data_IF_805376630908
#
_entry.id   IF_805376630908
#
_cell.length_a   1.000
_cell.length_b   1.000
_cell.length_c   1.000
_cell.angle_alpha   90.00
_cell.angle_beta   90.00
_cell.angle_gamma   90.00
#
_symmetry.space_group_name_H-M   'P 1'
#
loop_
_entity.id
_entity.type
_entity.pdbx_description
1 polymer ?
#
# COMPACT_ATOMS: atom_id res chain seq x y z
N UNK A 1 12.50 -0.55 5.45
CA UNK A 1 11.64 -1.38 4.99
C UNK A 1 11.03 -2.54 5.32
N UNK A 2 10.15 -3.06 5.16
CA UNK A 2 9.56 -4.27 4.92
C UNK A 2 8.83 -4.64 3.92
N UNK A 3 9.34 -5.68 2.75
CA UNK A 3 9.35 -5.53 2.02
C UNK A 3 7.71 -6.65 1.63
N UNK A 4 6.79 -6.02 0.73
CA UNK A 4 5.71 -6.68 1.04
C UNK A 4 4.83 -6.35 2.10
N UNK A 5 5.11 -5.16 3.11
CA UNK A 5 4.21 -4.95 4.04
C UNK A 5 3.35 -3.59 3.24
N UNK A 6 2.33 -3.48 3.89
CA UNK A 6 1.64 -1.96 3.16
C UNK A 6 0.37 -1.33 4.31
N UNK A 7 -0.50 -0.91 4.04
CA UNK A 7 -1.48 -0.02 4.90
C UNK A 7 -2.57 0.00 4.23
N UNK A 8 -3.09 0.47 4.81
CA UNK A 8 -4.42 0.78 4.03
C UNK A 8 -5.36 1.28 5.61
N UNK A 9 -6.17 2.52 4.94
CA UNK A 9 -7.08 3.69 5.79
C UNK A 9 -8.62 3.42 5.14
N UNK A 10 -9.37 2.69 6.48
CA UNK A 10 -11.19 2.42 5.46
C UNK A 10 -12.12 3.86 6.22
N UNK A 11 -12.76 4.22 6.20
CA UNK A 11 -13.93 4.63 6.76
C UNK A 11 -15.33 3.57 7.71
N UNK A 12 -16.06 3.93 7.95
CA UNK A 12 -16.84 3.46 8.47
C UNK A 12 -17.68 2.84 8.05
N UNK A 13 -17.79 2.90 6.40
CA UNK A 13 -18.97 3.01 5.48
C UNK A 13 -17.97 1.50 4.68
N UNK A 14 -16.93 1.62 5.18
CA UNK A 14 -16.01 0.75 4.54
C UNK A 14 -15.13 1.14 2.89
N UNK A 15 -15.22 2.69 2.79
CA UNK A 15 -14.60 3.07 1.51
C UNK A 15 -13.10 3.02 2.36
N UNK A 16 -12.33 2.73 1.17
CA UNK A 16 -10.48 2.61 1.57
C UNK A 16 -10.54 4.21 0.83
N UNK A 17 -9.93 5.02 1.95
CA UNK A 17 -9.32 6.46 1.72
C UNK A 17 -7.86 6.05 0.83
N UNK A 18 -7.03 5.67 1.40
CA UNK A 18 -5.84 4.43 1.36
C UNK A 18 -5.29 3.46 0.97
N UNK A 19 -4.89 2.81 -0.17
CA UNK A 19 -4.71 1.75 -0.35
C UNK A 19 -3.71 1.56 -1.50
N UNK A 20 -2.64 0.60 -1.47
CA UNK A 20 -1.76 0.52 -2.54
C UNK A 20 -2.24 0.23 -4.23
N UNK A 21 -3.61 -0.26 -4.08
CA UNK A 21 -4.18 -0.78 -5.04
C UNK A 21 -5.63 0.65 -5.42
N UNK A 22 -5.69 1.28 -4.45
CA UNK A 22 -6.39 2.39 -5.19
C UNK A 22 -6.09 2.92 -6.59
N UNK A 23 -7.08 3.41 -7.41
CA UNK A 23 -6.65 3.96 -8.31
C UNK A 23 -5.88 5.13 -8.58
N UNK A 24 -5.38 5.71 -9.29
CA UNK A 24 -4.85 7.16 -9.36
C UNK A 24 -5.97 8.05 -9.88
N UNK A 25 -6.32 9.13 -9.32
CA UNK A 25 -7.13 10.09 -9.74
C UNK A 25 -6.77 10.21 -11.69
N UNK A 26 -7.41 10.52 -12.44
CA UNK A 26 -7.14 10.53 -13.79
C UNK A 26 -6.86 12.04 -14.04
N UNK A 27 -8.28 13.03 -13.38
CA UNK A 27 -8.03 14.34 -13.32
C UNK A 27 -7.77 14.94 -11.77
N UNK A 28 -7.65 16.39 -11.54
CA UNK A 28 -7.92 16.75 -10.38
C UNK A 28 -9.60 17.38 -10.10
N UNK A 29 -9.96 17.08 -11.50
CA UNK A 29 -11.48 17.87 -11.53
C UNK A 29 -12.34 16.35 -11.73
N UNK A 30 -11.91 15.59 -11.90
CA UNK A 30 -12.72 13.81 -11.14
C UNK A 30 -13.27 14.18 -9.67
N UNK A 31 -14.02 13.79 -10.02
CA UNK A 31 -15.22 13.76 -8.38
C UNK A 31 -14.32 12.30 -7.23
N UNK A 32 -13.87 12.69 -6.37
CA UNK A 32 -13.34 11.68 -5.53
C UNK A 32 -14.47 9.71 -5.72
N UNK A 33 -13.21 8.86 -6.30
CA UNK A 33 -13.82 7.11 -6.54
C UNK A 33 -13.94 6.72 -5.30
N UNK A 34 -15.00 6.80 -4.92
CA UNK A 34 -15.17 5.70 -3.82
C UNK A 34 -15.03 4.35 -3.92
N UNK A 35 -14.12 3.60 -3.29
CA UNK A 35 -13.92 2.58 -3.48
C UNK A 35 -13.68 1.47 -1.76
N UNK A 36 -14.89 0.74 -2.19
CA UNK A 36 -15.08 -0.28 -1.23
C UNK A 36 -13.95 -1.02 -1.22
N UNK A 37 -13.06 -1.44 0.10
CA UNK A 37 -12.01 -2.17 0.55
C UNK A 37 -11.90 -3.43 0.06
N UNK A 38 -13.40 -3.84 0.67
CA UNK A 38 -13.34 -5.60 -0.13
C UNK A 38 -13.23 -5.50 -1.78
N UNK A 39 -13.05 -4.78 -2.37
CA UNK A 39 -12.90 -4.29 -4.07
C UNK A 39 -11.41 -5.32 -4.31
N UNK A 40 -10.40 -4.07 -3.19
CA UNK A 40 -8.83 -4.28 -3.07
C UNK A 40 -8.25 -5.37 -2.31
N UNK A 41 -9.06 -5.82 -1.47
CA UNK A 41 -8.82 -7.07 -0.88
C UNK A 41 -10.26 -7.96 -0.65
N UNK A 42 -10.20 -9.13 -1.90
CA UNK A 42 -11.30 -9.90 -2.52
C UNK A 42 -11.03 -11.23 -1.79
N UNK A 43 -10.37 -11.37 -0.35
CA UNK A 43 -10.37 -12.56 0.31
C UNK A 43 -11.28 -12.71 1.32
N UNK A 44 -11.65 -13.43 1.08
CA UNK A 44 -13.09 -13.42 2.19
C UNK A 44 -12.66 -13.62 3.60
N UNK A 45 -11.98 -14.04 3.61
CA UNK A 45 -11.27 -14.66 5.16
C UNK A 45 -11.03 -12.91 5.56
N UNK A 46 -11.14 -12.20 4.74
CA UNK A 46 -10.92 -10.23 5.49
C UNK A 46 -12.21 -9.93 5.94
N UNK A 47 -13.68 -10.62 5.37
CA UNK A 47 -14.58 -9.99 5.39
C UNK A 47 -14.80 -9.57 7.10
N UNK A 48 -14.26 -10.69 8.23
CA UNK A 48 -14.22 -10.27 10.02
C UNK A 48 -13.53 -8.94 10.34
N UNK A 49 -11.99 -8.93 9.38
CA UNK A 49 -11.28 -7.72 10.04
C UNK A 49 -11.79 -6.42 9.36
N UNK A 50 -12.35 -6.41 7.95
CA UNK A 50 -12.64 -5.45 7.75
C UNK A 50 -13.86 -5.10 8.57
N UNK A 51 -15.59 -5.86 8.87
CA UNK A 51 -16.19 -5.63 9.77
C UNK A 51 -15.57 -5.44 10.74
N UNK A 52 -14.89 -5.93 11.64
CA UNK A 52 -14.27 -5.11 13.07
C UNK A 52 -13.83 -3.36 12.89
N UNK A 53 -13.08 -3.21 11.41
CA UNK A 53 -12.46 -2.17 11.83
C UNK A 53 -13.47 -1.03 10.99
N UNK A 54 -14.67 -1.89 10.22
CA UNK A 54 -15.72 -0.55 9.97
C UNK A 54 -16.66 -0.26 11.27
N UNK A 55 -16.63 -1.43 12.59
CA UNK A 55 -17.15 -1.18 14.20
C UNK A 55 -16.32 -0.13 14.86
N UNK A 56 -14.98 0.23 14.21
CA UNK A 56 -14.21 0.88 15.02
C UNK A 56 -13.49 0.11 16.42
N UNK A 57 -13.15 -1.25 16.24
CA UNK A 57 -12.66 -2.03 16.82
C UNK A 57 -11.05 -2.08 17.10
N UNK A 58 -10.32 -2.55 18.05
CA UNK A 58 -8.87 -2.95 17.30
C UNK A 58 -8.62 -4.21 17.13
N UNK A 59 -7.53 -4.37 16.51
CA UNK A 59 -7.53 -6.10 16.55
C UNK A 59 -6.26 -6.80 15.74
N UNK A 60 -5.89 -8.07 15.84
CA UNK A 60 -4.78 -8.58 15.13
C UNK A 60 -5.23 -9.57 15.15
N UNK A 61 -4.73 -10.18 13.48
CA UNK A 61 -4.95 -11.56 12.86
C UNK A 61 -4.04 -11.85 11.71
N UNK A 62 -4.07 -12.80 12.19
CA UNK A 62 -2.86 -13.81 11.29
C UNK A 62 -3.93 -14.46 10.28
N UNK A 63 -3.22 -14.39 8.45
CA UNK A 63 -3.88 -15.28 6.95
C UNK A 63 -3.21 -15.57 6.24
N UNK A 64 -3.68 -16.56 6.16
CA UNK A 64 -3.05 -16.80 4.80
C UNK A 64 -3.65 -16.67 3.77
N UNK A 65 -3.80 -15.42 2.64
CA UNK A 65 -4.31 -15.44 1.58
C UNK A 65 -3.79 -15.00 0.10
N UNK A 66 -4.51 -14.88 -0.83
CA UNK A 66 -4.05 -14.46 -2.36
C UNK A 66 -3.61 -13.38 -2.59
N UNK A 67 -2.35 -13.07 -2.64
CA UNK A 67 -2.03 -11.50 -3.11
C UNK A 67 -1.43 -11.66 -4.84
N UNK A 68 -2.19 -10.67 -5.40
CA UNK A 68 -1.39 -10.24 -6.27
C UNK A 68 -0.01 -9.69 -6.52
N UNK A 69 1.22 -10.74 -6.83
CA UNK A 69 2.36 -10.14 -7.07
C UNK A 69 2.92 -10.11 -8.56
N UNK A 70 3.40 -8.54 -8.65
CA UNK A 70 3.97 -8.29 -10.30
C UNK A 70 4.84 -9.41 -10.63
N UNK A 71 5.16 -9.69 -11.80
CA UNK A 71 6.25 -10.61 -12.35
C UNK A 71 6.74 -9.76 -12.82
N UNK A 72 6.72 -8.29 -13.13
CA UNK A 72 7.19 -7.69 -13.47
C UNK A 72 6.92 -8.04 -15.56
N UNK A 73 7.67 -7.32 -16.57
CA UNK A 73 7.18 -7.53 -17.92
C UNK A 73 8.51 -8.43 -18.51
N UNK A 74 7.75 -9.53 -19.21
CA UNK A 74 8.56 -10.37 -19.66
C UNK A 74 9.27 -9.81 -20.95
N UNK A 75 10.34 -9.24 -20.45
CA UNK A 75 11.25 -8.95 -21.59
C UNK A 75 11.68 -9.19 -22.82
N UNK A 76 11.17 -9.07 -23.88
CA UNK A 76 11.27 -8.81 -25.64
C UNK A 76 9.80 -9.51 -25.21
N UNK A 77 8.95 -9.52 -24.88
CA UNK A 77 7.00 -9.51 -25.22
C UNK A 77 6.35 -8.21 -25.15
N UNK A 78 5.26 -8.38 -26.16
CA UNK A 78 4.10 -7.40 -26.10
C UNK A 78 3.28 -7.47 -24.49
N UNK A 79 3.30 -8.91 -24.34
CA UNK A 79 2.31 -9.44 -22.98
C UNK A 79 2.33 -8.12 -22.44
N UNK A 80 1.03 -8.18 -21.70
CA UNK A 80 0.97 -6.99 -20.40
C UNK A 80 1.38 -7.41 -19.46
N UNK A 81 2.14 -6.26 -18.21
CA UNK A 81 2.43 -7.02 -17.31
C UNK A 81 1.42 -7.99 -16.33
N UNK A 82 2.34 -8.99 -16.14
CA UNK A 82 1.76 -10.21 -15.46
C UNK A 82 1.41 -10.00 -13.88
N UNK A 83 -0.18 -10.94 -13.50
CA UNK A 83 0.11 -10.67 -12.24
C UNK A 83 -0.09 -11.98 -11.49
N UNK A 84 1.11 -12.33 -10.71
CA UNK A 84 0.93 -14.24 -10.18
C UNK A 84 0.20 -13.87 -8.70
N UNK A 85 -0.98 -14.61 -9.06
CA UNK A 85 -1.64 -14.67 -7.08
C UNK A 85 -0.32 -15.31 -6.31
N UNK A 86 0.10 -15.20 -5.65
CA UNK A 86 0.73 -15.74 -4.52
C UNK A 86 0.00 -15.90 -3.04
N UNK A 87 -0.18 -17.02 -3.10
CA UNK A 87 -0.51 -17.48 -1.41
C UNK A 87 0.74 -17.27 -0.43
N UNK A 88 0.10 -15.89 0.33
CA UNK A 88 0.82 -15.93 1.34
C UNK A 88 0.37 -15.50 2.86
N UNK A 89 1.58 -15.92 3.59
CA UNK A 89 1.07 -15.49 5.09
C UNK A 89 0.91 -14.59 5.98
N UNK A 90 0.55 -13.55 5.91
CA UNK A 90 0.45 -11.94 6.56
C UNK A 90 -0.34 -11.68 7.81
N UNK A 91 0.09 -10.72 8.46
CA UNK A 91 -0.81 -10.41 10.27
C UNK A 91 -0.99 -8.91 9.71
N UNK A 92 -2.15 -9.27 9.55
CA UNK A 92 -2.58 -7.85 10.08
C UNK A 92 -2.75 -7.25 11.17
N UNK A 93 -2.75 -5.81 11.32
CA UNK A 93 -2.93 -4.96 12.98
C UNK A 93 -3.68 -4.22 12.72
N UNK A 94 -5.18 -3.52 13.42
CA UNK A 94 -5.49 -2.61 13.27
C UNK A 94 -6.43 -1.62 14.31
N UNK A 95 -6.60 -0.67 13.90
CA UNK A 95 -6.98 0.10 15.09
C UNK A 95 -8.05 1.17 14.49
N UNK A 96 -8.89 1.56 14.99
CA UNK A 96 -9.46 3.08 15.09
C UNK A 96 -8.78 4.54 15.05
N UNK A 97 -8.05 5.81 13.86
CA UNK A 97 -7.69 6.67 14.44
C UNK A 97 -8.80 7.62 15.17
N UNK A 98 -8.14 7.89 16.44
CA UNK A 98 -8.74 8.62 17.61
C UNK A 98 -9.23 10.20 16.70
N UNK A 99 -10.67 10.60 17.13
CA UNK A 99 -10.90 11.65 17.07
C UNK A 99 -11.81 11.76 15.43
N UNK A 100 -11.52 10.27 14.54
CA UNK A 100 -12.43 10.77 13.34
C UNK A 100 -13.24 9.06 12.99
N UNK A 101 -13.41 8.86 12.08
CA UNK A 101 -14.66 8.04 11.66
C UNK A 101 -13.78 6.93 10.39
N UNK A 102 -12.11 6.82 10.84
CA UNK A 102 -11.63 6.10 10.42
C UNK A 102 -10.65 5.19 11.24
N UNK A 103 -10.44 3.96 10.02
CA UNK A 103 -9.64 2.79 11.07
C UNK A 103 -8.26 2.67 10.31
N UNK A 104 -7.10 2.44 10.69
CA UNK A 104 -5.95 1.55 9.95
C UNK A 104 -5.50 0.53 10.14
N UNK A 105 -5.05 -0.15 9.04
CA UNK A 105 -4.50 -1.46 8.98
C UNK A 105 -3.48 -1.33 8.53
N UNK A 106 -2.54 -2.23 9.35
CA UNK A 106 -0.47 -2.40 8.97
C UNK A 106 -0.74 -3.64 8.37
N UNK A 107 -0.36 -4.11 7.55
CA UNK A 107 -0.52 -5.54 6.92
C UNK A 107 1.15 -5.82 7.04
N UNK A 108 1.78 -7.16 7.54
CA UNK A 108 3.07 -7.32 7.70
C UNK A 108 3.41 -8.90 7.03
N UNK A 109 3.77 -9.31 6.36
CA UNK A 109 4.39 -10.22 5.59
C UNK A 109 5.18 -11.01 7.01
N UNK A 110 4.71 -12.82 7.03
CA UNK A 110 5.42 -13.51 7.79
C UNK A 110 5.78 -14.77 6.80
N UNK A 111 7.07 -14.90 6.99
CA UNK A 111 8.24 -15.74 6.44
C UNK A 111 9.05 -16.82 7.71
N UNK A 112 8.86 -18.01 7.28
CA UNK A 112 9.58 -18.63 8.63
C UNK A 112 8.69 -18.35 10.59
N UNK A 113 7.87 -17.92 10.66
CA UNK A 113 7.49 -17.09 12.03
C UNK A 113 7.78 -15.99 12.15
N UNK A 114 8.25 -15.24 11.50
CA UNK A 114 9.48 -14.16 11.43
C UNK A 114 8.27 -12.99 10.82
N UNK A 115 8.28 -12.10 11.26
CA UNK A 115 8.19 -10.89 10.27
C UNK A 115 9.31 -10.20 9.47
N UNK A 116 8.99 -10.41 8.55
CA UNK A 116 10.18 -10.36 6.98
C UNK A 116 10.31 -8.90 7.19
N UNK A 117 11.48 -8.10 8.18
CA UNK A 117 12.06 -7.30 7.64
C UNK A 117 13.02 -7.24 6.61
N UNK A 118 12.84 -6.24 5.56
CA UNK A 118 14.23 -6.19 4.93
C UNK A 118 15.41 -5.65 5.01
N UNK A 119 16.20 -6.28 5.26
CA UNK A 119 17.29 -5.07 5.90
C UNK A 119 17.82 -5.04 4.76
N UNK A 120 17.98 -3.23 5.42
CA UNK A 120 18.39 -2.10 4.33
C UNK A 120 19.69 -2.07 4.10
N UNK A 121 20.77 -3.24 3.68
CA UNK A 121 21.67 -2.69 4.06
C UNK A 121 22.14 -1.65 2.59
N UNK A 122 22.29 -0.21 3.08
CA UNK A 122 22.85 0.33 1.63
C UNK A 122 24.02 0.05 1.04
N UNK A 123 23.99 -0.06 0.34
CA UNK A 123 24.93 -0.32 -0.95
C UNK A 123 26.59 0.35 -0.58
N UNK A 124 25.82 1.89 0.15
CA UNK A 124 26.82 2.51 -0.24
C UNK A 124 26.70 3.35 1.40
N UNK A 125 27.33 3.66 2.01
CA UNK A 125 27.09 5.05 3.33
C UNK A 125 25.60 5.81 3.36
N UNK A 126 24.47 5.29 4.10
CA UNK A 126 23.41 6.08 3.93
C UNK A 126 23.53 7.61 4.06
N UNK A 127 24.28 8.58 3.10
CA UNK A 127 24.01 9.54 3.64
C UNK A 127 22.37 10.36 3.72
N UNK A 128 21.88 11.11 4.40
CA UNK A 128 21.07 11.17 4.61
C UNK A 128 20.59 12.76 4.04
N UNK A 129 21.63 13.14 3.78
CA UNK A 129 21.81 14.30 1.81
C UNK A 129 21.03 14.00 0.67
N UNK A 130 21.19 12.44 0.75
CA UNK A 130 20.81 12.01 -0.83
C UNK A 130 19.51 11.99 -1.04
N UNK A 131 18.72 12.27 -0.05
CA UNK A 131 16.87 12.16 -0.37
C UNK A 131 16.50 12.94 0.07
N UNK A 132 16.48 13.70 -1.17
CA UNK A 132 15.70 15.04 -1.98
C UNK A 132 14.03 14.27 -1.96
N UNK A 133 13.32 14.97 -1.16
CA UNK A 133 11.55 14.98 -1.43
C UNK A 133 11.44 16.05 -1.95
N UNK A 134 10.81 15.94 -3.18
CA UNK A 134 10.35 16.66 -4.18
C UNK A 134 8.82 17.83 -3.48
N UNK A 135 9.05 18.53 -2.84
CA UNK A 135 8.08 19.05 -2.24
C UNK A 135 7.92 20.41 -3.26
N UNK A 136 6.52 19.61 -3.53
CA UNK A 136 5.93 21.11 -5.07
C UNK A 136 5.34 22.09 -4.94
N UNK A 137 5.87 22.69 -3.55
CA UNK A 137 5.16 24.00 -2.95
C UNK A 137 6.88 24.76 -2.93
N UNK A 138 8.05 24.38 -3.14
CA UNK A 138 9.44 24.83 -3.63
C UNK A 138 9.42 25.61 -4.93
N UNK A 139 9.02 26.82 -5.11
CA UNK A 139 9.57 27.16 -6.82
C UNK A 139 11.39 27.64 -5.99
N UNK A 140 12.18 26.69 -6.50
CA UNK A 140 13.26 26.30 -6.53
C UNK A 140 13.80 27.38 -7.99
N UNK A 141 13.67 28.27 -8.32
CA UNK A 141 14.56 29.05 -9.18
C UNK A 141 15.94 28.22 -9.05
N UNK A 142 16.72 27.69 -10.45
CA UNK A 142 17.94 26.95 -10.69
C UNK A 142 18.31 25.87 -10.56
N UNK A 143 17.50 24.67 -10.23
CA UNK A 143 17.35 23.06 -10.87
C UNK A 143 17.04 22.75 -11.85
N UNK A 144 18.42 22.03 -12.79
CA UNK A 144 18.14 21.07 -14.09
C UNK A 144 16.93 20.05 -13.75
N UNK A 145 15.87 20.17 -14.33
CA UNK A 145 14.68 19.58 -14.30
C UNK A 145 14.96 17.79 -14.06
N UNK A 146 14.69 17.40 -13.26
CA UNK A 146 14.30 15.74 -13.47
C UNK A 146 13.79 15.49 -14.56
N UNK A 147 14.56 13.99 -15.60
CA UNK A 147 14.43 13.33 -16.37
C UNK A 147 13.08 12.21 -16.91
N UNK A 148 12.39 12.26 -15.55
CA UNK A 148 11.81 10.99 -15.73
C UNK A 148 9.83 11.40 -15.65
N UNK A 149 9.19 12.47 -15.31
CA UNK A 149 8.40 13.00 -15.43
C UNK A 149 7.81 14.49 -15.75
N UNK A 150 8.22 14.08 -17.73
CA UNK A 150 8.22 15.25 -18.48
C UNK A 150 6.10 15.05 -19.37
N UNK A 151 5.51 15.83 -18.95
CA UNK A 151 4.67 16.00 -20.20
C UNK A 151 4.93 17.09 -21.23
#
# INVERSE_FOLDING_TARGET
DIEGAYMFLVDTSGHALFHPFLPAPHSYEDHPTYVHISKLEPDKKLLPILQSMANMETGSKELSILQPHPVGRVQGTLLPETVRLRRQKLKYLWAPINNTDFSIAVVLPIRNGEIVSSSYKCLTECNTEDFQYHRLGLSLKSHPTCKFFCT
#
